data_IF_167395958454
#
_entry.id   IF_167395958454
#
_cell.length_a   1.000
_cell.length_b   1.000
_cell.length_c   1.000
_cell.angle_alpha   90.00
_cell.angle_beta   90.00
_cell.angle_gamma   90.00
#
_symmetry.space_group_name_H-M   'P 1'
#
loop_
_entity.id
_entity.type
_entity.pdbx_description
1 polymer ?
#
# COMPACT_ATOMS: atom_id res chain seq x y z
N UNK A 1 -5.69 3.64 20.67
CA UNK A 1 -6.78 3.76 21.47
C UNK A 1 -7.87 4.69 20.59
N UNK A 2 -7.58 5.72 20.22
CA UNK A 2 -8.22 7.02 19.93
C UNK A 2 -9.66 6.19 18.81
N UNK A 3 -9.57 5.40 18.09
CA UNK A 3 -10.84 4.88 16.89
C UNK A 3 -11.18 3.04 18.00
N UNK A 4 -11.22 3.01 19.14
CA UNK A 4 -11.64 2.15 19.54
C UNK A 4 -10.95 0.40 19.65
N UNK A 5 -10.00 0.53 18.31
CA UNK A 5 -9.79 -0.80 18.21
C UNK A 5 -8.93 -1.63 19.54
N UNK A 6 -9.22 -2.85 19.33
CA UNK A 6 -8.84 -3.81 20.53
C UNK A 6 -7.55 -4.31 19.79
N UNK A 7 -6.43 -3.52 21.10
CA UNK A 7 -4.80 -4.18 20.99
C UNK A 7 -4.18 -5.30 21.49
N UNK A 8 -3.70 -6.23 21.12
CA UNK A 8 -3.38 -7.23 21.34
C UNK A 8 -2.18 -7.32 21.29
N UNK A 9 -1.32 -7.43 22.14
CA UNK A 9 0.56 -7.75 22.57
C UNK A 9 0.68 -9.12 22.04
N UNK A 10 1.74 -9.47 21.44
CA UNK A 10 2.42 -10.23 20.71
C UNK A 10 3.66 -10.30 21.60
N UNK A 11 4.12 -11.18 22.27
CA UNK A 11 5.33 -11.60 22.97
C UNK A 11 5.81 -12.04 21.92
N UNK A 12 6.70 -11.22 20.80
CA UNK A 12 7.31 -11.82 19.77
C UNK A 12 8.00 -10.61 19.46
N UNK A 13 8.18 -10.91 17.70
CA UNK A 13 8.68 -9.87 17.15
C UNK A 13 7.67 -9.55 15.51
N UNK A 14 7.82 -8.66 14.48
CA UNK A 14 6.77 -8.66 13.75
C UNK A 14 6.31 -9.38 12.94
N UNK A 15 7.03 -10.57 12.83
CA UNK A 15 6.82 -11.42 11.53
C UNK A 15 6.29 -12.73 12.20
N UNK A 16 6.04 -12.94 13.17
CA UNK A 16 5.38 -13.58 14.62
C UNK A 16 3.96 -12.92 14.63
N UNK A 17 4.21 -11.94 14.80
CA UNK A 17 2.62 -11.25 14.58
C UNK A 17 1.72 -11.47 13.39
N UNK A 18 2.62 -11.09 12.56
CA UNK A 18 1.90 -10.97 10.99
C UNK A 18 1.26 -12.45 10.76
N UNK A 19 2.37 -13.48 10.62
CA UNK A 19 1.79 -15.18 11.04
C UNK A 19 0.47 -15.55 11.73
N UNK A 20 0.57 -14.46 12.98
CA UNK A 20 -0.35 -14.96 14.04
C UNK A 20 -2.56 -14.24 13.48
N UNK A 21 -2.08 -13.37 12.78
CA UNK A 21 -2.65 -12.43 12.38
C UNK A 21 -3.52 -13.11 11.17
N UNK A 22 -2.51 -13.62 10.05
CA UNK A 22 -3.03 -14.68 9.23
C UNK A 22 -4.18 -15.87 9.52
N UNK A 23 -3.31 -16.55 10.47
CA UNK A 23 -4.20 -17.50 11.40
C UNK A 23 -5.85 -17.06 11.95
N UNK A 24 -5.36 -16.05 12.31
CA UNK A 24 -6.73 -16.06 12.91
C UNK A 24 -7.94 -15.32 12.11
N UNK A 25 -7.37 -14.69 11.14
CA UNK A 25 -8.09 -13.97 9.64
C UNK A 25 -8.45 -15.47 9.26
N UNK A 26 -7.95 -16.50 9.13
CA UNK A 26 -8.66 -17.75 8.39
C UNK A 26 -9.72 -18.28 9.34
N UNK A 27 -9.60 -18.45 10.30
CA UNK A 27 -10.48 -19.09 11.52
C UNK A 27 -11.79 -18.62 11.65
N UNK A 28 -11.26 -17.03 11.71
CA UNK A 28 -12.52 -16.05 12.27
C UNK A 28 -13.24 -15.41 10.86
N UNK A 29 -12.55 -15.37 9.41
CA UNK A 29 -13.52 -14.63 8.49
C UNK A 29 -13.22 -13.04 8.90
N UNK A 30 -12.02 -13.06 9.29
CA UNK A 30 -11.60 -11.67 9.30
C UNK A 30 -10.85 -11.06 7.94
N UNK A 31 -10.43 -9.50 7.72
CA UNK A 31 -10.01 -9.09 6.46
C UNK A 31 -8.94 -8.70 7.33
N UNK A 32 -7.91 -9.11 6.60
CA UNK A 32 -6.77 -8.54 6.72
C UNK A 32 -6.29 -7.51 6.16
N UNK A 33 -6.05 -6.06 6.50
CA UNK A 33 -6.06 -4.66 6.13
C UNK A 33 -4.23 -3.95 6.49
N UNK A 34 -3.47 -5.19 6.26
CA UNK A 34 -2.02 -5.01 5.97
C UNK A 34 -1.28 -4.92 4.92
N UNK A 35 -0.12 -5.09 4.48
CA UNK A 35 0.64 -5.07 3.07
C UNK A 35 0.49 -6.08 2.85
N UNK A 36 -0.45 -6.99 2.79
CA UNK A 36 -0.73 -8.33 2.11
C UNK A 36 -2.45 -7.93 0.71
N UNK A 37 -2.77 -7.21 1.65
CA UNK A 37 -4.24 -6.98 0.66
C UNK A 37 -3.92 -5.78 -0.18
N UNK A 38 -3.98 -6.13 -1.45
CA UNK A 38 -3.67 -5.39 -2.46
C UNK A 38 -4.34 -4.52 -2.90
N UNK A 39 -5.64 -3.81 -2.46
CA UNK A 39 -6.23 -2.74 -2.49
C UNK A 39 -5.58 -1.67 -1.84
N UNK A 40 -4.88 -2.27 -0.63
CA UNK A 40 -3.65 -0.89 -0.42
C UNK A 40 -2.80 -0.23 -1.37
N UNK A 41 -2.38 -1.24 -2.38
CA UNK A 41 -1.47 -1.60 -3.97
C UNK A 41 -2.24 0.06 -4.58
N UNK A 42 -3.90 -0.71 -4.78
CA UNK A 42 -4.40 0.06 -5.68
C UNK A 42 -4.86 1.90 -5.10
N UNK A 43 -4.69 2.09 -4.02
CA UNK A 43 -5.14 3.10 -3.17
C UNK A 43 -3.87 3.60 -3.20
N UNK A 44 -2.60 2.96 -2.47
CA UNK A 44 -1.23 4.50 -3.02
C UNK A 44 -0.78 4.94 -3.94
N UNK A 45 -1.63 3.69 -5.68
CA UNK A 45 -0.81 4.47 -6.59
C UNK A 45 -1.42 5.83 -6.91
N UNK A 46 -2.47 6.05 -6.33
CA UNK A 46 -3.59 7.10 -6.45
C UNK A 46 -2.40 8.99 -6.30
N UNK A 47 -1.47 9.05 -5.38
CA UNK A 47 -0.47 9.34 -5.57
C UNK A 47 0.28 10.11 -6.67
N UNK A 48 0.84 8.80 -7.37
CA UNK A 48 1.32 8.79 -8.97
C UNK A 48 0.36 9.85 -9.45
N UNK A 49 -0.44 9.23 -9.65
CA UNK A 49 -1.83 10.47 -10.61
C UNK A 49 -1.78 11.64 -10.21
N UNK A 50 -2.27 12.03 -9.30
CA UNK A 50 -1.75 13.52 -8.29
C UNK A 50 -1.09 14.26 -8.62
N UNK A 51 0.44 13.49 -8.58
CA UNK A 51 1.79 14.00 -9.04
C UNK A 51 1.79 14.99 -10.38
N UNK A 52 1.54 13.51 -11.14
CA UNK A 52 1.28 13.67 -12.75
C UNK A 52 0.08 14.73 -13.23
N UNK A 53 -0.76 15.07 -12.26
CA UNK A 53 -2.15 15.61 -12.66
C UNK A 53 -1.61 17.21 -12.28
N UNK A 54 -0.98 17.29 -11.31
CA UNK A 54 -0.21 18.83 -11.01
C UNK A 54 1.23 19.19 -11.82
N UNK A 55 2.21 18.36 -12.13
CA UNK A 55 2.87 18.82 -12.56
C UNK A 55 2.82 18.44 -14.26
N UNK A 56 2.02 18.00 -14.57
CA UNK A 56 0.99 17.79 -16.02
C UNK A 56 1.87 16.73 -17.19
N UNK A 57 2.87 15.82 -15.97
CA UNK A 57 3.91 15.00 -16.61
C UNK A 57 4.45 14.26 -15.46
N UNK A 58 5.08 13.27 -15.43
CA UNK A 58 5.62 12.31 -14.72
C UNK A 58 7.11 13.31 -14.33
N UNK A 59 7.12 12.76 -13.03
CA UNK A 59 8.51 13.77 -12.59
C UNK A 59 9.71 12.80 -13.17
N UNK A 60 11.31 13.39 -13.29
CA UNK A 60 12.59 12.74 -13.63
C UNK A 60 12.80 11.79 -13.01
N UNK A 61 12.42 12.62 -11.57
CA UNK A 61 13.18 11.61 -10.32
C UNK A 61 11.82 11.60 -9.37
N UNK A 62 11.60 10.37 -8.19
CA UNK A 62 10.60 10.40 -6.83
C UNK A 62 11.38 10.06 -6.18
N UNK A 63 11.83 10.27 -5.15
CA UNK A 63 12.24 9.69 -3.48
C UNK A 63 11.62 9.69 -2.70
N UNK A 64 11.71 8.80 -2.23
CA UNK A 64 10.56 8.34 -0.97
C UNK A 64 11.47 7.01 0.07
N UNK A 65 11.27 7.36 0.95
CA UNK A 65 11.35 6.26 2.07
C UNK A 65 10.63 4.54 1.51
N UNK A 66 11.49 3.91 2.30
CA UNK A 66 11.20 2.33 1.94
C UNK A 66 11.63 1.68 3.14
N UNK A 67 10.29 1.36 3.52
CA UNK A 67 10.15 0.19 4.74
C UNK A 67 9.99 -1.30 3.57
N UNK A 68 8.41 -1.53 4.04
CA UNK A 68 8.13 -2.53 3.22
C UNK A 68 7.86 -2.80 1.75
N UNK A 69 8.27 -1.99 0.75
CA UNK A 69 8.39 -1.53 -0.42
C UNK A 69 6.68 -1.27 -0.83
N UNK A 70 5.67 -1.05 -0.20
CA UNK A 70 4.40 -1.12 -0.86
C UNK A 70 4.68 0.06 -1.97
N UNK A 71 4.69 1.32 -0.92
CA UNK A 71 4.39 2.44 -2.04
C UNK A 71 5.39 2.56 -2.75
N UNK A 72 6.50 2.28 -2.83
CA UNK A 72 7.45 2.52 -3.99
C UNK A 72 6.77 1.37 -5.13
N UNK A 73 6.44 0.52 -4.60
CA UNK A 73 5.76 -0.53 -6.25
C UNK A 73 4.51 0.03 -6.61
N UNK A 74 3.63 0.76 -5.39
CA UNK A 74 2.35 1.48 -5.83
C UNK A 74 2.73 2.74 -7.00
N UNK A 75 3.43 3.28 -6.78
CA UNK A 75 3.82 4.98 -7.03
C UNK A 75 4.46 4.23 -8.83
N UNK A 76 5.44 3.92 -8.61
CA UNK A 76 5.68 3.13 -9.90
C UNK A 76 4.78 1.88 -11.01
N UNK A 77 3.72 1.74 -10.56
CA UNK A 77 2.44 0.85 -11.01
C UNK A 77 1.58 1.89 -11.52
N UNK A 78 1.72 3.31 -11.04
CA UNK A 78 0.64 4.26 -10.80
C UNK A 78 1.43 5.42 -12.04
N UNK A 79 2.81 5.59 -12.14
CA UNK A 79 3.18 6.62 -13.70
C UNK A 79 3.20 5.64 -14.78
N UNK A 80 3.15 4.09 -14.52
CA UNK A 80 3.21 3.43 -16.26
C UNK A 80 1.77 3.65 -15.98
N UNK A 81 0.65 3.20 -15.18
CA UNK A 81 -1.05 3.29 -16.14
C UNK A 81 -1.04 4.74 -16.34
N UNK A 82 -0.91 5.57 -15.86
CA UNK A 82 -1.12 7.22 -16.46
C UNK A 82 -0.31 7.37 -17.50
N UNK A 83 1.11 7.05 -18.11
CA UNK A 83 1.60 7.30 -19.37
C UNK A 83 0.76 6.09 -19.90
N UNK A 84 0.63 5.31 -19.91
CA UNK A 84 -0.01 4.21 -21.00
C UNK A 84 -1.80 4.93 -21.03
N UNK A 85 -2.15 5.51 -20.49
CA UNK A 85 -3.79 6.13 -20.56
C UNK A 85 -3.18 7.59 -21.17
N UNK A 86 -2.23 8.19 -20.71
CA UNK A 86 -2.42 9.55 -22.11
C UNK A 86 -1.52 9.05 -23.66
N UNK A 87 -1.14 7.70 -23.60
CA UNK A 87 -0.89 7.73 -25.14
C UNK A 87 -2.01 6.79 -25.98
N UNK A 88 -3.02 6.56 -25.15
CA UNK A 88 -4.37 5.89 -25.76
C UNK A 88 -5.30 7.20 -26.06
N UNK A 89 -5.17 8.31 -25.60
CA UNK A 89 -5.68 9.55 -25.52
C UNK A 89 -5.21 10.38 -27.03
#
# INVERSE_FOLDING_TARGET
MAYGAKIVSIDGNFDQALNAVREISDKLGLEIVNSINPYRLEGQMTGAFEISDDLETAPDYQFMPVGNAGNISSYFKGYKKYMDDKNNL
#
